data_IF_482666268677
#
_entry.id   IF_482666268677
#
_cell.length_a   1.000
_cell.length_b   1.000
_cell.length_c   1.000
_cell.angle_alpha   90.00
_cell.angle_beta   90.00
_cell.angle_gamma   90.00
#
_symmetry.space_group_name_H-M   'P 1'
#
loop_
_entity.id
_entity.type
_entity.pdbx_description
1 polymer ?
#
# COMPACT_ATOMS: atom_id res chain seq x y z
N UNK A 1 -23.73 -21.84 44.89
CA UNK A 1 -24.61 -20.57 44.36
C UNK A 1 -23.61 -19.74 43.46
N UNK A 2 -23.38 -19.00 44.58
CA UNK A 2 -22.68 -17.47 44.51
C UNK A 2 -21.36 -17.79 43.35
N UNK A 3 -20.64 -18.82 43.59
CA UNK A 3 -19.26 -18.98 43.04
C UNK A 3 -19.49 -19.53 41.52
N UNK A 4 -20.81 -19.88 41.28
CA UNK A 4 -21.03 -20.22 39.86
C UNK A 4 -21.77 -19.07 38.65
N UNK A 5 -21.98 -17.98 39.50
CA UNK A 5 -22.21 -16.62 39.23
C UNK A 5 -21.28 -15.93 38.87
N UNK A 6 -20.21 -15.78 40.03
CA UNK A 6 -18.97 -15.31 39.68
C UNK A 6 -18.06 -15.23 39.07
N UNK A 7 -18.11 -17.06 38.09
CA UNK A 7 -17.34 -17.37 37.22
C UNK A 7 -18.42 -17.09 35.69
N UNK A 8 -19.26 -17.20 35.71
CA UNK A 8 -20.17 -16.56 34.61
C UNK A 8 -20.23 -14.71 34.30
N UNK A 9 -19.81 -14.41 35.55
CA UNK A 9 -19.97 -13.00 35.24
C UNK A 9 -18.18 -12.87 34.56
N UNK A 10 -17.09 -13.09 35.35
CA UNK A 10 -16.00 -13.34 34.88
C UNK A 10 -15.19 -13.50 33.70
N UNK A 11 -16.54 -14.81 32.98
CA UNK A 11 -15.94 -14.86 31.73
C UNK A 11 -17.01 -13.97 30.54
N UNK A 12 -18.04 -13.54 30.65
CA UNK A 12 -18.96 -12.50 30.21
C UNK A 12 -17.89 -11.09 30.13
N UNK A 13 -17.36 -10.69 31.59
CA UNK A 13 -16.44 -9.57 30.80
C UNK A 13 -14.74 -9.96 29.95
N UNK A 14 -14.52 -10.86 30.36
CA UNK A 14 -13.40 -11.83 29.39
C UNK A 14 -13.57 -11.51 28.11
N UNK A 15 -15.00 -12.07 27.41
CA UNK A 15 -15.06 -11.97 26.49
C UNK A 15 -14.89 -10.47 25.68
N UNK A 16 -15.98 -9.54 26.64
CA UNK A 16 -16.55 -8.21 26.50
C UNK A 16 -14.62 -7.73 25.95
N UNK A 17 -13.83 -8.25 26.63
CA UNK A 17 -12.52 -7.21 27.03
C UNK A 17 -11.86 -7.98 25.70
N UNK A 18 -11.76 -9.17 25.16
CA UNK A 18 -11.41 -10.09 23.69
C UNK A 18 -11.91 -9.13 22.90
N UNK A 19 -13.39 -8.61 22.75
CA UNK A 19 -14.18 -7.89 21.73
C UNK A 19 -13.87 -6.61 21.45
N UNK A 20 -13.62 -5.82 22.30
CA UNK A 20 -13.08 -4.62 22.25
C UNK A 20 -11.54 -4.73 21.82
N UNK A 21 -10.55 -5.68 22.42
CA UNK A 21 -9.50 -5.62 21.94
C UNK A 21 -8.77 -5.96 20.42
N UNK A 22 -10.06 -6.85 19.63
CA UNK A 22 -9.97 -7.08 18.34
C UNK A 22 -10.63 -5.84 17.21
N UNK A 23 -11.46 -5.14 18.18
CA UNK A 23 -11.51 -4.11 16.91
C UNK A 23 -11.05 -2.77 17.23
N UNK A 24 -9.55 -2.50 18.05
CA UNK A 24 -8.59 -1.84 18.09
C UNK A 24 -7.63 -2.19 17.19
N UNK A 25 -7.27 -3.17 16.89
CA UNK A 25 -6.49 -3.75 15.90
C UNK A 25 -6.66 -3.35 14.63
N UNK A 26 -7.76 -3.37 14.42
CA UNK A 26 -8.96 -3.09 12.70
C UNK A 26 -9.00 -1.80 12.75
N UNK A 27 -8.59 -0.75 13.47
CA UNK A 27 -8.45 0.85 13.52
C UNK A 27 -7.10 1.01 13.26
N UNK A 28 -6.07 0.26 13.55
CA UNK A 28 -4.60 0.51 12.44
C UNK A 28 -4.58 1.73 11.95
N UNK A 29 -4.29 2.63 11.84
CA UNK A 29 -4.19 4.05 11.02
C UNK A 29 -3.07 3.69 10.29
N UNK A 30 -3.55 3.85 8.63
CA UNK A 30 -2.31 3.11 7.54
C UNK A 30 -1.13 4.26 8.17
N UNK A 31 -0.15 4.36 7.73
CA UNK A 31 0.98 4.97 7.88
C UNK A 31 0.80 6.31 6.01
N UNK A 32 0.66 7.55 6.32
CA UNK A 32 0.84 8.34 5.39
C UNK A 32 2.15 8.01 4.57
N UNK A 33 1.84 7.98 3.15
CA UNK A 33 2.88 7.69 2.13
C UNK A 33 3.27 8.82 1.35
N UNK A 34 4.72 9.29 1.84
CA UNK A 34 5.14 10.39 1.32
C UNK A 34 5.41 10.38 -0.29
N UNK A 35 4.58 10.84 -1.40
CA UNK A 35 4.55 10.32 -2.68
C UNK A 35 5.34 11.03 -3.19
N UNK A 36 6.12 12.15 -2.06
CA UNK A 36 7.16 12.86 -3.12
C UNK A 36 8.82 12.26 -2.81
N UNK A 37 8.29 11.51 -2.07
CA UNK A 37 10.10 10.32 -1.77
C UNK A 37 9.83 8.94 -2.49
N UNK A 38 8.77 9.07 -3.39
CA UNK A 38 8.67 7.62 -4.01
C UNK A 38 9.73 8.40 -5.65
N UNK A 39 10.09 7.38 -6.01
CA UNK A 39 10.77 6.96 -7.31
C UNK A 39 12.48 7.85 -6.93
N UNK A 40 12.70 8.01 -8.36
CA UNK A 40 14.30 8.68 -8.74
C UNK A 40 13.91 10.25 -8.90
N UNK A 41 14.98 10.61 -7.73
CA UNK A 41 14.87 11.96 -7.68
C UNK A 41 15.73 13.04 -8.84
N UNK A 42 15.63 14.27 -8.77
CA UNK A 42 16.11 15.18 -9.24
C UNK A 42 17.67 15.09 -9.44
N UNK A 43 18.08 14.68 -10.29
CA UNK A 43 19.55 14.62 -10.64
C UNK A 43 20.15 13.07 -10.58
N UNK A 44 19.01 12.23 -10.08
CA UNK A 44 19.37 10.87 -10.38
C UNK A 44 19.41 10.30 -11.74
N UNK A 45 19.89 9.06 -11.74
CA UNK A 45 19.57 8.39 -12.87
C UNK A 45 18.51 7.41 -12.61
N UNK A 46 17.67 7.85 -14.20
CA UNK A 46 16.69 6.92 -14.56
C UNK A 46 17.00 5.77 -14.72
N UNK A 47 16.21 4.51 -13.81
CA UNK A 47 16.54 3.01 -14.18
C UNK A 47 16.40 2.63 -15.58
N UNK A 48 17.24 2.01 -16.33
CA UNK A 48 17.13 1.41 -17.38
C UNK A 48 15.56 0.46 -17.56
N UNK A 49 14.97 -0.21 -18.18
CA UNK A 49 13.76 -0.86 -18.62
C UNK A 49 13.68 -1.13 -20.03
N UNK A 50 13.09 -2.13 -20.11
CA UNK A 50 12.68 -2.86 -21.19
C UNK A 50 10.94 -3.64 -21.59
N UNK A 51 10.52 -2.95 -21.91
CA UNK A 51 9.04 -2.93 -21.57
C UNK A 51 8.24 -3.04 -23.12
N UNK A 52 7.37 -3.37 -22.85
CA UNK A 52 6.10 -3.83 -24.54
C UNK A 52 5.28 -2.69 -24.50
N UNK A 53 5.17 -2.33 -25.57
CA UNK A 53 4.03 -1.08 -25.44
C UNK A 53 2.93 -1.67 -25.92
N UNK A 54 1.52 -1.32 -26.08
CA UNK A 54 0.32 -1.53 -26.58
C UNK A 54 0.18 -2.11 -28.01
N UNK A 55 1.56 -1.90 -28.69
CA UNK A 55 1.38 -2.27 -29.94
C UNK A 55 2.22 -3.61 -30.36
N UNK A 56 2.63 -4.21 -29.05
CA UNK A 56 3.56 -5.52 -29.14
C UNK A 56 4.88 -4.95 -29.16
N UNK A 57 5.30 -3.33 -29.03
CA UNK A 57 6.67 -3.61 -29.71
C UNK A 57 7.52 -3.18 -28.29
N UNK A 58 8.95 -3.99 -28.44
CA UNK A 58 9.64 -3.14 -27.47
C UNK A 58 10.34 -2.15 -27.07
N UNK A 59 10.17 -1.54 -26.33
CA UNK A 59 10.85 -0.04 -26.22
C UNK A 59 12.04 -0.37 -25.09
N UNK A 60 12.81 0.57 -24.74
CA UNK A 60 13.49 0.56 -24.06
C UNK A 60 13.72 1.89 -23.55
N UNK A 61 14.45 2.38 -22.67
CA UNK A 61 15.09 4.27 -22.05
C UNK A 61 15.42 5.04 -22.61
N UNK A 62 16.81 3.67 -24.03
CA UNK A 62 17.61 4.50 -25.22
C UNK A 62 16.18 5.20 -26.38
N UNK A 63 15.29 3.92 -26.37
CA UNK A 63 14.82 3.96 -27.74
C UNK A 63 13.37 4.93 -27.70
N UNK A 64 13.74 5.96 -26.63
CA UNK A 64 12.14 6.94 -26.57
C UNK A 64 12.95 7.95 -25.73
N UNK A 65 13.98 8.02 -25.55
CA UNK A 65 14.81 8.95 -25.44
C UNK A 65 15.04 10.49 -26.41
N UNK A 66 14.23 11.37 -26.16
CA UNK A 66 14.33 12.62 -26.95
C UNK A 66 15.50 13.58 -27.01
N UNK A 67 15.92 14.36 -27.99
CA UNK A 67 16.76 15.64 -27.68
C UNK A 67 16.07 16.41 -26.59
N UNK A 68 14.52 16.67 -26.45
CA UNK A 68 14.17 17.68 -25.78
C UNK A 68 14.24 16.80 -24.15
N UNK A 69 14.25 15.77 -24.17
CA UNK A 69 13.86 15.13 -22.72
C UNK A 69 12.68 14.13 -23.15
N UNK A 70 12.40 13.50 -21.83
CA UNK A 70 11.41 12.04 -21.98
C UNK A 70 10.64 12.05 -20.91
N UNK A 71 9.45 12.12 -21.49
CA UNK A 71 8.24 12.00 -20.25
C UNK A 71 7.75 10.57 -19.63
N UNK A 72 8.11 9.91 -18.55
CA UNK A 72 7.67 9.06 -18.04
C UNK A 72 6.16 8.90 -16.94
N UNK A 73 5.11 8.67 -17.37
CA UNK A 73 3.96 9.05 -16.71
C UNK A 73 3.52 7.25 -16.10
N UNK A 74 3.72 7.31 -14.67
CA UNK A 74 3.18 6.12 -13.80
C UNK A 74 1.90 6.10 -13.80
N UNK A 75 1.06 5.48 -14.45
CA UNK A 75 -0.48 5.15 -13.15
C UNK A 75 -0.62 4.20 -13.49
N UNK A 76 -1.79 4.00 -11.96
CA UNK A 76 -2.50 2.73 -12.11
C UNK A 76 -3.81 2.68 -12.35
N UNK A 77 -3.76 1.88 -14.00
CA UNK A 77 -5.27 1.95 -14.04
C UNK A 77 -6.57 1.95 -12.58
N UNK A 78 -7.67 2.76 -13.33
CA UNK A 78 -8.33 3.09 -12.75
C UNK A 78 -9.75 1.08 -12.77
N UNK A 79 -9.24 0.90 -11.55
CA UNK A 79 -10.61 -0.28 -11.25
C UNK A 79 -12.31 0.16 -12.13
N UNK A 80 -12.20 0.23 -13.48
CA UNK A 80 -13.82 0.66 -13.26
C UNK A 80 -14.75 -0.74 -13.50
#
# INVERSE_FOLDING_TARGET
MRTKIQKSIASSLLIAFILVLSTAALAQSRTAIEVASLGPQVGDLVPNFRLTDQNGTLQTLESIAGPAGTMLLFHRSADW
#
